data_IF_323122375652
#
_entry.id   IF_323122375652
#
_cell.length_a   1.000
_cell.length_b   1.000
_cell.length_c   1.000
_cell.angle_alpha   90.00
_cell.angle_beta   90.00
_cell.angle_gamma   90.00
#
_symmetry.space_group_name_H-M   'P 1'
#
loop_
_entity.id
_entity.type
_entity.pdbx_description
1 polymer ?
#
# COMPACT_ATOMS: atom_id res chain seq x y z
N UNK A 1 -24.81 1.34 15.32
CA UNK A 1 -23.84 1.92 15.37
C UNK A 1 -22.97 2.77 16.26
N UNK A 2 -22.58 3.20 16.58
CA UNK A 2 -22.13 4.68 16.93
C UNK A 2 -21.53 4.78 16.06
N UNK A 3 -22.47 6.42 15.61
CA UNK A 3 -22.37 6.86 14.42
C UNK A 3 -20.81 8.15 14.19
N UNK A 4 -20.11 8.02 15.46
CA UNK A 4 -18.81 8.92 15.50
C UNK A 4 -17.62 8.10 14.98
N UNK A 5 -17.70 6.63 14.99
CA UNK A 5 -16.36 5.99 15.00
C UNK A 5 -16.01 5.61 13.41
N UNK A 6 -15.06 5.82 13.20
CA UNK A 6 -14.23 5.97 11.60
C UNK A 6 -13.59 4.29 11.94
N UNK A 7 -14.10 3.49 10.71
CA UNK A 7 -13.64 2.16 11.03
C UNK A 7 -13.22 1.57 9.70
N UNK A 8 -11.39 1.61 9.88
CA UNK A 8 -10.17 1.10 8.78
C UNK A 8 -9.86 -0.12 8.63
N UNK A 9 -10.29 -0.72 7.15
CA UNK A 9 -9.54 -1.88 7.42
C UNK A 9 -7.88 -2.06 6.82
N UNK A 10 -7.52 -3.03 7.70
CA UNK A 10 -5.99 -3.41 6.82
C UNK A 10 -5.85 -4.47 6.93
N UNK A 11 -5.11 -4.77 5.88
CA UNK A 11 -4.28 -6.54 5.54
C UNK A 11 -3.65 -6.79 6.98
N UNK A 12 -4.30 -8.56 7.14
CA UNK A 12 -4.05 -8.62 8.46
C UNK A 12 -2.43 -9.11 8.46
N UNK A 13 -1.95 -10.00 7.49
CA UNK A 13 -0.07 -10.18 7.44
C UNK A 13 0.08 -10.21 6.09
N UNK A 14 1.38 -9.96 5.69
CA UNK A 14 2.07 -9.68 4.75
C UNK A 14 2.92 -8.34 4.46
N UNK A 15 3.25 -7.65 3.26
CA UNK A 15 3.89 -6.95 2.75
C UNK A 15 3.17 -5.56 2.99
N UNK A 16 2.21 -5.54 2.91
CA UNK A 16 0.90 -4.07 2.92
C UNK A 16 1.05 -3.92 4.73
N UNK A 17 0.65 -5.10 5.43
CA UNK A 17 0.26 -5.20 6.98
C UNK A 17 1.68 -3.76 7.68
N UNK A 18 2.71 -4.15 8.01
CA UNK A 18 3.80 -3.68 8.38
C UNK A 18 3.73 -2.41 8.58
N UNK A 19 3.62 -1.44 6.97
CA UNK A 19 4.07 -0.07 6.92
C UNK A 19 2.42 0.26 7.21
N UNK A 20 0.78 -0.24 7.03
CA UNK A 20 -0.26 -0.50 7.03
C UNK A 20 0.03 0.32 8.28
N UNK A 21 -0.33 -0.49 9.67
CA UNK A 21 -0.13 -0.60 10.87
C UNK A 21 1.06 0.15 11.64
N UNK A 22 1.95 0.67 10.69
CA UNK A 22 2.77 2.04 11.62
C UNK A 22 2.11 3.22 11.24
N UNK A 23 1.39 2.92 10.22
CA UNK A 23 0.62 4.33 9.62
C UNK A 23 -0.46 4.77 10.80
N UNK A 24 -0.78 3.83 10.96
CA UNK A 24 -2.13 3.91 12.48
C UNK A 24 -1.55 3.75 13.74
N UNK A 25 -0.39 3.16 14.08
CA UNK A 25 0.45 3.61 15.60
C UNK A 25 0.04 4.74 16.03
N UNK A 26 0.24 5.59 15.03
CA UNK A 26 0.07 6.88 15.77
C UNK A 26 -1.52 7.14 16.26
N UNK A 27 -2.82 6.22 15.91
CA UNK A 27 -3.74 6.83 16.61
C UNK A 27 -3.61 5.42 17.98
N UNK A 28 -2.53 4.59 17.69
CA UNK A 28 -2.37 3.96 19.32
C UNK A 28 -1.81 4.72 20.23
N UNK A 29 -2.57 5.57 20.96
CA UNK A 29 -1.52 5.65 22.36
C UNK A 29 -1.83 4.22 23.28
N UNK A 30 -0.49 4.29 24.02
CA UNK A 30 -0.02 3.46 24.79
C UNK A 30 -1.47 2.33 24.65
N UNK A 31 -0.74 1.08 25.06
CA UNK A 31 -1.31 -0.22 25.09
C UNK A 31 -2.35 -0.82 24.21
N UNK A 32 -2.11 -1.66 22.78
CA UNK A 32 -2.35 -3.27 23.28
C UNK A 32 -1.68 -4.28 22.16
N UNK A 33 -0.30 -4.49 23.12
CA UNK A 33 0.38 -6.19 22.62
C UNK A 33 -0.75 -7.12 22.74
N UNK A 34 -2.08 -7.34 21.69
CA UNK A 34 -2.57 -8.67 21.85
C UNK A 34 -3.42 -8.67 20.26
N UNK A 35 -2.41 -9.82 19.48
CA UNK A 35 -2.94 -9.60 17.91
C UNK A 35 -3.94 -10.86 18.02
N UNK A 36 -5.55 -10.57 17.90
CA UNK A 36 -5.98 -11.64 17.53
C UNK A 36 -7.68 -11.17 17.84
N UNK A 37 -8.10 -9.81 18.77
CA UNK A 37 -9.17 -8.98 18.22
C UNK A 37 -8.99 -7.89 18.71
N UNK A 38 -8.56 -6.83 17.89
CA UNK A 38 -8.15 -5.37 18.73
C UNK A 38 -9.30 -4.31 18.24
N UNK A 39 -10.21 -4.62 18.95
CA UNK A 39 -11.20 -2.97 19.36
C UNK A 39 -10.18 -2.11 19.67
N UNK A 40 -9.46 -1.69 18.93
CA UNK A 40 -8.53 -0.39 20.35
C UNK A 40 -9.43 0.74 20.50
N UNK A 41 -10.08 0.47 21.77
CA UNK A 41 -10.57 1.29 22.39
C UNK A 41 -9.06 2.39 22.72
N UNK A 42 -8.63 3.45 22.10
CA UNK A 42 -7.79 4.43 22.72
C UNK A 42 -8.87 5.07 23.00
N UNK A 43 -8.43 6.18 24.27
CA UNK A 43 -9.06 7.02 24.62
C UNK A 43 -9.56 8.60 23.70
N UNK A 44 -9.63 8.03 22.51
CA UNK A 44 -9.95 8.83 21.18
C UNK A 44 -11.02 7.76 20.65
N UNK A 45 -12.59 8.21 20.85
CA UNK A 45 -13.25 7.30 21.01
C UNK A 45 -13.71 6.80 19.31
N UNK A 46 -12.82 7.49 18.79
CA UNK A 46 -13.36 8.00 17.17
C UNK A 46 -12.45 6.97 15.46
N UNK A 47 -11.68 5.89 16.28
CA UNK A 47 -10.84 5.08 15.17
C UNK A 47 -10.63 4.26 15.83
N UNK A 48 -11.28 2.85 14.83
CA UNK A 48 -11.43 1.54 15.35
C UNK A 48 -10.67 0.90 13.76
N UNK A 49 -9.41 -0.17 14.31
CA UNK A 49 -8.84 -0.96 12.89
C UNK A 49 -9.26 -2.57 12.97
N UNK A 50 -9.47 -2.34 11.99
CA UNK A 50 -10.03 -4.11 11.31
C UNK A 50 -9.10 -4.74 10.35
N UNK A 51 -8.51 -5.52 10.98
CA UNK A 51 -7.71 -6.81 10.14
C UNK A 51 -8.36 -8.03 9.70
N UNK A 52 -7.43 -7.87 8.41
CA UNK A 52 -8.40 -8.72 7.37
C UNK A 52 -7.80 -9.12 6.33
N UNK A 53 -7.59 -10.29 5.20
CA UNK A 53 -7.42 -10.49 4.11
C UNK A 53 -7.33 -9.12 3.13
N UNK A 54 -6.91 -8.78 2.21
CA UNK A 54 -6.31 -8.03 1.19
C UNK A 54 -7.47 -7.66 0.34
N UNK A 55 -7.50 -9.08 0.24
CA UNK A 55 -8.96 -9.67 -1.11
C UNK A 55 -10.07 -9.06 -0.60
N UNK A 56 -10.51 -9.28 0.90
CA UNK A 56 -12.05 -9.20 1.39
C UNK A 56 -11.75 -7.58 1.52
N UNK A 57 -11.37 -6.68 1.64
CA UNK A 57 -11.22 -5.11 2.32
C UNK A 57 -12.22 -4.66 1.31
N UNK A 58 -12.02 -4.93 -0.30
CA UNK A 58 -13.11 -3.86 -1.38
C UNK A 58 -14.24 -4.63 -1.04
N UNK A 59 -14.81 -5.81 -0.35
CA UNK A 59 -16.07 -6.29 -0.04
C UNK A 59 -16.59 -5.59 1.07
N UNK A 60 -15.65 -5.82 2.44
CA UNK A 60 -16.20 -4.68 3.41
C UNK A 60 -16.63 -3.13 3.08
N UNK A 61 -15.88 -2.98 2.17
CA UNK A 61 -16.18 -1.31 1.92
C UNK A 61 -17.18 -1.07 1.27
N UNK A 62 -17.89 -2.29 0.27
CA UNK A 62 -18.78 -1.69 -0.41
C UNK A 62 -20.29 -1.88 0.10
N UNK A 63 -20.01 -3.17 1.03
CA UNK A 63 -21.32 -3.67 2.53
C UNK A 63 -20.92 -2.50 3.80
N UNK A 64 -20.50 -1.73 3.41
CA UNK A 64 -20.26 -0.79 4.49
C UNK A 64 -20.14 -1.10 5.82
N UNK A 65 -19.17 -2.18 6.26
CA UNK A 65 -18.53 -2.93 7.59
C UNK A 65 -18.09 -2.25 7.84
N UNK A 66 -16.90 -1.37 7.11
CA UNK A 66 -15.89 -0.38 6.81
C UNK A 66 -15.97 0.83 6.58
N UNK A 67 -15.53 1.63 6.69
CA UNK A 67 -15.45 3.37 6.67
C UNK A 67 -14.13 2.93 5.57
N UNK A 68 -12.87 2.91 5.82
CA UNK A 68 -12.34 3.23 4.85
C UNK A 68 -11.59 1.22 4.52
N UNK A 69 -10.62 1.67 3.75
CA UNK A 69 -9.87 0.50 3.50
C UNK A 69 -8.41 1.01 3.33
N UNK A 70 -6.92 -0.08 3.43
CA UNK A 70 -5.58 0.22 2.88
C UNK A 70 -5.75 -1.31 1.85
N UNK A 71 -5.46 -0.84 0.68
CA UNK A 71 -5.30 -1.98 -0.04
C UNK A 71 -4.06 -1.55 -1.72
N UNK A 72 -3.96 -2.62 -2.21
CA UNK A 72 -2.84 -2.40 -3.17
C UNK A 72 -3.34 -1.84 -4.76
N UNK A 73 -2.99 -1.49 -5.11
CA UNK A 73 -4.05 -0.71 -6.20
C UNK A 73 -4.15 -2.05 -7.49
N UNK A 74 -3.77 -2.85 -7.36
CA UNK A 74 -3.50 -4.07 -8.13
C UNK A 74 -4.81 -4.54 -7.36
N UNK A 75 -5.30 -5.23 -6.24
CA UNK A 75 -6.26 -5.17 -5.48
C UNK A 75 -7.58 -4.44 -5.96
N UNK A 76 -7.59 -2.81 -6.43
CA UNK A 76 -8.40 -2.19 -6.73
C UNK A 76 -9.25 -2.17 -7.92
N UNK A 77 -7.77 -1.87 -9.01
CA UNK A 77 -8.31 -2.51 -10.63
C UNK A 77 -8.38 -3.97 -11.04
N UNK A 78 -8.20 -4.87 -9.93
CA UNK A 78 -8.87 -5.99 -10.56
C UNK A 78 -9.86 -6.20 -9.74
N UNK A 79 -10.74 -5.74 -8.91
CA UNK A 79 -12.04 -5.39 -8.82
C UNK A 79 -12.87 -5.01 -9.61
N UNK A 80 -12.10 -3.17 -10.30
CA UNK A 80 -12.85 -2.63 -10.77
C UNK A 80 -13.25 -2.80 -12.13
N UNK A 81 -11.98 -4.06 -13.09
CA UNK A 81 -12.42 -4.67 -14.28
C UNK A 81 -12.64 -5.78 -13.88
N UNK A 82 -13.38 -6.36 -13.01
CA UNK A 82 -14.26 -7.45 -12.64
C UNK A 82 -15.58 -6.91 -12.79
N UNK A 83 -15.69 -5.89 -11.92
CA UNK A 83 -17.20 -5.13 -12.08
C UNK A 83 -17.40 -4.48 -13.57
N UNK A 84 -16.65 -3.62 -14.13
CA UNK A 84 -16.59 -3.60 -15.28
C UNK A 84 -17.35 -4.82 -16.14
N UNK A 85 -16.68 -5.75 -16.51
CA UNK A 85 -16.86 -7.13 -16.85
C UNK A 85 -18.45 -7.29 -16.51
N UNK A 86 -18.73 -7.46 -15.81
CA UNK A 86 -20.05 -8.15 -15.01
C UNK A 86 -21.12 -6.82 -14.85
N UNK A 87 -20.79 -5.34 -15.54
CA UNK A 87 -21.84 -4.25 -15.43
C UNK A 87 -21.94 -4.00 -14.50
N UNK A 88 -21.00 -4.04 -13.24
CA UNK A 88 -21.70 -3.79 -11.84
C UNK A 88 -21.39 -2.34 -11.57
N UNK A 89 -21.89 -1.63 -10.97
CA UNK A 89 -21.22 -0.65 -10.27
C UNK A 89 -20.35 -0.43 -8.96
N UNK A 90 -19.19 0.00 -9.72
CA UNK A 90 -17.78 0.47 -8.71
C UNK A 90 -18.52 1.38 -7.41
N UNK A 91 -18.78 1.39 -5.96
CA UNK A 91 -19.42 2.42 -5.62
C UNK A 91 -17.76 2.43 -4.04
N UNK A 92 -16.73 2.23 -5.03
CA UNK A 92 -15.96 2.97 -4.02
C UNK A 92 -14.78 3.52 -5.08
N UNK A 93 -14.37 4.22 -4.24
CA UNK A 93 -12.83 5.24 -4.48
C UNK A 93 -11.52 5.34 -3.82
N UNK A 94 -10.66 5.93 -4.90
CA UNK A 94 -9.45 6.18 -4.16
C UNK A 94 -9.27 7.24 -4.26
N UNK A 95 -8.87 7.49 -2.75
CA UNK A 95 -8.90 9.10 -2.21
C UNK A 95 -7.38 9.40 -0.80
N UNK A 96 -6.77 8.80 -1.47
CA UNK A 96 -5.05 8.94 -1.39
C UNK A 96 -4.43 8.12 -1.34
N UNK A 97 -2.95 8.34 -1.83
CA UNK A 97 -1.77 7.60 -2.54
C UNK A 97 -0.29 7.48 -1.34
N UNK A 98 -1.02 6.57 -1.13
CA UNK A 98 0.21 5.84 0.15
C UNK A 98 1.62 5.68 -0.37
N UNK A 99 2.41 5.76 -1.61
CA UNK A 99 3.71 5.23 -1.89
C UNK A 99 4.40 4.13 -1.31
N UNK A 100 3.97 3.05 -1.18
CA UNK A 100 4.68 2.26 -0.56
C UNK A 100 4.20 0.96 -0.61
N UNK A 101 4.98 -0.10 -0.40
CA UNK A 101 4.51 -1.33 -0.71
C UNK A 101 4.30 -1.75 -1.88
N UNK A 102 5.28 -1.01 -2.82
CA UNK A 102 5.54 -1.05 -4.59
C UNK A 102 5.92 -1.99 -4.80
N UNK A 103 4.89 -2.65 -6.14
CA UNK A 103 5.06 -4.03 -6.41
C UNK A 103 4.58 -4.11 -8.27
N UNK A 104 4.79 -4.89 -8.87
CA UNK A 104 4.65 -4.82 -10.82
C UNK A 104 3.59 -6.47 -10.38
N UNK A 105 2.71 -6.32 -11.51
CA UNK A 105 2.12 -7.99 -11.97
C UNK A 105 2.95 -7.84 -13.65
N UNK A 106 3.50 -8.88 -13.82
CA UNK A 106 4.43 -9.33 -14.77
C UNK A 106 4.11 -10.77 -14.87
N UNK A 107 4.22 -11.08 -16.28
CA UNK A 107 4.51 -12.00 -17.17
C UNK A 107 5.84 -12.75 -16.98
N UNK A 108 5.69 -14.26 -16.78
CA UNK A 108 6.84 -14.49 -15.97
C UNK A 108 6.60 -16.19 -16.74
N UNK A 109 7.98 -16.26 -17.50
CA UNK A 109 8.24 -17.14 -18.36
C UNK A 109 9.49 -18.44 -17.73
N UNK A 110 9.65 -19.60 -18.49
CA UNK A 110 10.13 -20.59 -17.60
C UNK A 110 11.75 -19.88 -18.39
N UNK A 111 12.61 -20.43 -17.48
CA UNK A 111 14.10 -20.17 -17.80
C UNK A 111 14.44 -21.24 -19.03
N UNK A 112 14.92 -20.51 -20.13
CA UNK A 112 14.98 -20.60 -21.74
C UNK A 112 13.77 -20.84 -22.53
N UNK A 113 12.83 -19.87 -22.23
CA UNK A 113 11.95 -19.92 -23.07
C UNK A 113 12.00 -18.23 -23.78
N UNK A 114 12.50 -17.89 -24.30
CA UNK A 114 12.71 -16.51 -24.93
C UNK A 114 11.64 -15.64 -25.36
N UNK A 115 11.48 -14.52 -24.55
CA UNK A 115 10.25 -13.58 -24.63
C UNK A 115 10.35 -12.65 -25.99
N UNK A 116 9.99 -12.55 -27.25
CA UNK A 116 10.03 -12.22 -28.44
C UNK A 116 8.86 -11.38 -28.41
N UNK A 117 7.65 -11.35 -27.79
CA UNK A 117 6.67 -10.77 -27.63
C UNK A 117 5.34 -11.38 -27.07
N UNK A 118 4.25 -10.59 -27.13
CA UNK A 118 3.25 -11.07 -26.96
C UNK A 118 2.62 -12.41 -27.15
N UNK A 119 2.50 -12.56 -29.00
CA UNK A 119 2.22 -13.40 -29.89
C UNK A 119 3.11 -15.01 -29.07
N UNK A 120 4.18 -14.75 -27.77
CA UNK A 120 4.31 -15.80 -27.22
C UNK A 120 3.07 -16.82 -26.53
N UNK A 121 2.04 -15.97 -26.11
CA UNK A 121 1.33 -16.46 -25.20
C UNK A 121 0.23 -17.40 -26.04
N UNK A 122 0.44 -16.97 -27.63
CA UNK A 122 -0.88 -18.11 -28.08
C UNK A 122 -0.62 -19.52 -27.96
N UNK A 123 -2.10 -19.61 -27.46
CA UNK A 123 -2.45 -21.21 -26.75
C UNK A 123 -1.68 -21.53 -25.50
N UNK A 124 -0.95 -20.77 -24.77
CA UNK A 124 -0.56 -21.21 -23.95
C UNK A 124 -1.47 -20.83 -22.21
N UNK A 125 -1.40 -21.64 -21.02
CA UNK A 125 -2.07 -21.77 -19.89
C UNK A 125 -1.00 -20.91 -19.39
N UNK A 126 -1.86 -19.84 -18.81
CA UNK A 126 -1.78 -18.77 -18.05
C UNK A 126 -2.17 -19.37 -16.47
N UNK A 127 -1.78 -19.48 -15.49
CA UNK A 127 -1.89 -19.04 -14.18
C UNK A 127 -1.95 -17.63 -13.59
N UNK A 128 -2.83 -17.63 -12.91
CA UNK A 128 -2.91 -15.94 -12.20
C UNK A 128 -4.36 -15.93 -10.97
N UNK A 129 -3.89 -15.07 -10.15
CA UNK A 129 -4.85 -14.02 -9.09
C UNK A 129 -5.40 -12.98 -9.85
N UNK A 130 -4.63 -12.85 -10.89
CA UNK A 130 -5.15 -11.35 -11.41
C UNK A 130 -6.16 -11.36 -12.63
N UNK A 131 -6.72 -12.31 -13.26
CA UNK A 131 -8.03 -12.47 -14.52
C UNK A 131 -7.93 -11.01 -15.45
N UNK A 132 -8.80 -10.65 -14.73
CA UNK A 132 -9.49 -9.46 -15.38
C UNK A 132 -8.02 -8.63 -15.53
N UNK A 133 -7.10 -7.91 -14.52
CA UNK A 133 -5.62 -6.96 -15.48
C UNK A 133 -5.59 -7.41 -16.85
N UNK A 134 -5.27 -9.00 -16.43
CA UNK A 134 -4.62 -9.80 -17.56
C UNK A 134 -5.67 -9.36 -18.92
N UNK A 135 -6.85 -10.15 -18.86
CA UNK A 135 -7.53 -9.64 -20.01
C UNK A 135 -7.80 -8.62 -20.49
N UNK A 136 -7.84 -7.43 -19.76
CA UNK A 136 -7.88 -6.20 -20.04
C UNK A 136 -6.73 -5.73 -20.73
N UNK A 137 -5.30 -6.15 -19.95
CA UNK A 137 -4.14 -5.84 -21.08
C UNK A 137 -4.15 -6.89 -22.55
N UNK A 138 -4.98 -7.47 -22.73
CA UNK A 138 -4.45 -8.99 -23.49
C UNK A 138 -5.76 -8.39 -24.56
N UNK A 139 -6.68 -7.79 -24.11
CA UNK A 139 -8.01 -7.13 -25.26
C UNK A 139 -7.70 -6.51 -26.23
N UNK A 140 -6.44 -5.95 -26.22
CA UNK A 140 -6.01 -5.47 -27.85
C UNK A 140 -5.36 -5.94 -28.91
N UNK A 141 -4.71 -7.21 -28.29
CA UNK A 141 -3.53 -7.99 -28.68
C UNK A 141 -4.15 -9.65 -29.55
N UNK A 142 -5.69 -9.29 -29.54
CA UNK A 142 -6.38 -11.15 -30.27
C UNK A 142 -5.77 -12.06 -30.34
N UNK A 143 -5.04 -12.18 -28.94
CA UNK A 143 -4.33 -13.88 -28.50
C UNK A 143 -5.26 -14.71 -28.19
N UNK A 144 -5.36 -16.13 -28.28
CA UNK A 144 -6.18 -17.31 -27.36
C UNK A 144 -5.61 -17.49 -26.35
N UNK A 145 -5.64 -17.46 -25.38
CA UNK A 145 -4.88 -18.43 -24.43
C UNK A 145 -5.85 -19.12 -22.86
N UNK A 146 -5.42 -19.67 -22.11
CA UNK A 146 -6.03 -20.77 -21.56
C UNK A 146 -5.78 -19.56 -20.01
N UNK A 147 -7.11 -19.61 -19.40
CA UNK A 147 -6.59 -18.98 -18.05
C UNK A 147 -7.05 -20.24 -17.03
N UNK A 148 -6.24 -20.30 -15.95
CA UNK A 148 -6.15 -20.53 -14.66
C UNK A 148 -6.06 -19.95 -13.51
N UNK A 149 -7.41 -19.37 -13.38
CA UNK A 149 -7.64 -18.85 -11.91
C UNK A 149 -7.11 -19.72 -10.19
N UNK A 150 -5.96 -19.21 -9.74
CA UNK A 150 -6.05 -19.52 -8.67
C UNK A 150 -5.51 -18.57 -7.82
N UNK A 151 -6.12 -19.04 -6.04
CA UNK A 151 -6.13 -18.05 -5.13
C UNK A 151 -4.71 -18.44 -4.57
N UNK A 152 -3.89 -17.23 -4.70
CA UNK A 152 -2.33 -17.92 -3.92
C UNK A 152 -1.05 -18.99 -4.19
N UNK A 153 -0.37 -19.10 -4.11
CA UNK A 153 0.73 -19.73 -4.72
C UNK A 153 0.75 -20.15 -6.07
N UNK A 154 0.62 -18.92 -7.11
CA UNK A 154 0.50 -19.10 -8.18
C UNK A 154 1.59 -19.67 -9.12
N UNK A 155 2.57 -19.25 -8.52
CA UNK A 155 4.35 -20.15 -8.75
C UNK A 155 4.20 -21.68 -9.00
N UNK A 156 3.37 -21.94 -8.13
CA UNK A 156 2.98 -23.50 -8.00
C UNK A 156 2.03 -24.40 -9.05
N UNK A 157 1.48 -23.34 -9.82
CA UNK A 157 0.78 -23.92 -10.80
C UNK A 157 1.66 -24.23 -12.14
N UNK A 158 2.61 -23.74 -12.37
CA UNK A 158 3.77 -23.56 -13.14
C UNK A 158 4.55 -24.86 -12.88
N UNK A 159 5.28 -25.49 -11.44
CA UNK A 159 5.65 -26.48 -11.24
C UNK A 159 4.80 -27.76 -10.99
N UNK A 160 3.81 -27.78 -11.11
CA UNK A 160 2.94 -28.44 -10.83
C UNK A 160 2.07 -28.90 -12.95
N UNK A 161 2.77 -28.57 -13.44
CA UNK A 161 2.08 -28.62 -14.86
C UNK A 161 1.19 -28.29 -15.39
N UNK A 162 0.11 -27.60 -13.98
CA UNK A 162 -1.07 -27.05 -14.53
C UNK A 162 -0.94 -25.62 -15.94
N UNK A 163 -0.06 -24.87 -15.40
CA UNK A 163 0.32 -23.57 -16.64
C UNK A 163 1.49 -23.87 -16.84
N UNK A 164 1.40 -23.23 -18.54
CA UNK A 164 2.93 -23.34 -18.82
C UNK A 164 3.44 -21.93 -18.57
N UNK A 165 3.14 -20.75 -18.15
CA UNK A 165 3.51 -19.48 -17.69
C UNK A 165 2.21 -18.87 -16.40
N UNK A 166 3.03 -17.75 -15.99
CA UNK A 166 2.33 -17.15 -14.48
C UNK A 166 2.40 -15.65 -14.95
N UNK A 167 0.32 -15.50 -14.30
CA UNK A 167 0.93 -13.86 -14.27
C UNK A 167 0.86 -13.86 -12.83
N UNK A 168 1.55 -13.00 -11.97
CA UNK A 168 1.80 -12.86 -10.53
C UNK A 168 2.26 -11.44 -10.21
N UNK A 169 2.34 -11.29 -8.85
CA UNK A 169 2.68 -10.49 -8.51
C UNK A 169 4.24 -10.34 -7.77
N UNK A 170 5.19 -9.41 -8.74
CA UNK A 170 6.63 -9.22 -8.48
C UNK A 170 7.55 -8.13 -7.84
N UNK A 171 8.04 -8.77 -6.45
CA UNK A 171 8.47 -7.24 -6.05
C UNK A 171 10.28 -7.61 -6.44
N UNK A 172 11.25 -8.39 -5.77
CA UNK A 172 12.41 -9.02 -5.63
C UNK A 172 12.63 -9.70 -6.74
N UNK A 173 11.49 -10.71 -7.55
CA UNK A 173 11.68 -11.51 -8.16
C UNK A 173 12.02 -13.13 -7.80
N UNK A 174 12.90 -13.32 -6.48
CA UNK A 174 13.22 -14.56 -6.00
C UNK A 174 12.46 -15.64 -5.99
N UNK A 175 11.02 -15.04 -5.72
CA UNK A 175 9.95 -16.33 -5.93
C UNK A 175 10.15 -16.51 -7.30
N UNK A 176 10.01 -16.04 -8.37
CA UNK A 176 10.22 -16.29 -10.00
C UNK A 176 11.51 -17.47 -9.81
N UNK A 177 12.80 -16.96 -9.43
CA UNK A 177 13.73 -17.60 -9.89
C UNK A 177 13.76 -18.99 -9.10
N UNK A 178 13.51 -18.86 -8.15
CA UNK A 178 13.62 -20.21 -7.59
C UNK A 178 12.39 -21.19 -7.87
N UNK A 179 11.50 -20.71 -8.38
CA UNK A 179 10.95 -21.92 -9.79
C UNK A 179 11.16 -21.76 -10.79
N UNK A 180 12.28 -21.70 -10.96
CA UNK A 180 12.57 -21.28 -12.44
C UNK A 180 11.75 -20.84 -13.53
N UNK A 181 11.35 -19.71 -13.22
CA UNK A 181 10.96 -18.65 -14.18
C UNK A 181 11.78 -17.29 -13.76
N UNK A 182 11.99 -16.64 -15.35
CA UNK A 182 12.04 -15.01 -15.31
C UNK A 182 10.79 -14.06 -15.56
N UNK A 183 11.13 -12.73 -15.30
CA UNK A 183 10.07 -12.30 -15.68
C UNK A 183 10.30 -11.19 -16.51
N UNK A 184 9.05 -11.86 -17.85
CA UNK A 184 9.28 -11.44 -19.03
C UNK A 184 8.78 -10.37 -19.69
N UNK A 185 7.56 -9.75 -18.95
CA UNK A 185 7.01 -8.68 -19.19
C UNK A 185 6.13 -8.15 -17.82
N UNK A 186 6.48 -6.51 -17.51
CA UNK A 186 5.68 -6.10 -16.88
C UNK A 186 4.21 -5.61 -17.82
N UNK A 187 3.29 -5.75 -16.70
CA UNK A 187 1.83 -5.46 -17.60
C UNK A 187 1.65 -4.50 -16.70
N UNK A 188 1.13 -4.16 -15.31
CA UNK A 188 0.95 -3.37 -14.22
C UNK A 188 2.47 -2.92 -13.35
N UNK A 189 1.71 -1.55 -12.69
CA UNK A 189 2.62 -1.46 -11.24
C UNK A 189 1.54 -0.59 -10.37
N UNK A 190 1.79 -1.17 -9.04
CA UNK A 190 0.72 -1.31 -8.10
C UNK A 190 1.43 -0.55 -6.71
N UNK A 191 1.16 -0.26 -5.92
CA UNK A 191 1.68 0.30 -4.83
C UNK A 191 0.11 0.70 -3.89
N UNK A 192 0.76 0.79 -2.62
CA UNK A 192 -0.80 1.15 -1.71
C UNK A 192 -1.53 2.14 -1.77
N UNK A 193 -2.84 2.08 -1.43
CA UNK A 193 -4.08 3.23 -1.82
C UNK A 193 -4.39 3.28 -0.69
N UNK A 194 -5.42 4.51 -0.26
CA UNK A 194 -6.30 4.46 0.72
C UNK A 194 -7.72 4.99 0.19
N UNK A 195 -8.51 4.38 0.33
CA UNK A 195 -9.90 3.59 -0.63
C UNK A 195 -11.22 3.58 0.38
N UNK A 196 -12.69 4.48 -0.07
CA UNK A 196 -13.56 4.37 0.32
C UNK A 196 -14.48 4.37 -0.10
N UNK A 197 -16.18 4.33 0.45
CA UNK A 197 -17.23 3.75 -0.50
C UNK A 197 -18.28 5.21 -0.87
N UNK A 198 -18.64 5.05 -1.56
CA UNK A 198 -19.95 5.96 -1.75
C UNK A 198 -21.14 5.37 -0.91
N UNK A 199 -22.31 6.66 -1.00
CA UNK A 199 -21.82 8.24 -0.43
C UNK A 199 -20.53 8.52 0.38
N UNK A 200 -20.56 9.89 -0.38
CA UNK A 200 -18.62 10.26 0.86
C UNK A 200 -19.16 10.26 2.15
N UNK A 201 -18.46 9.30 3.43
CA UNK A 201 -18.38 9.92 5.09
C UNK A 201 -19.45 10.92 4.89
N UNK A 202 -20.31 11.18 6.15
CA UNK A 202 -20.61 12.08 6.65
C UNK A 202 -19.87 12.90 7.24
N UNK A 203 -20.57 13.99 7.32
CA UNK A 203 -19.63 15.08 7.73
C UNK A 203 -18.91 15.14 9.11
N UNK A 204 -19.74 14.38 9.87
CA UNK A 204 -19.08 14.35 11.16
C UNK A 204 -17.77 13.21 11.20
N UNK A 205 -17.84 12.41 10.25
CA UNK A 205 -16.02 11.43 10.33
C UNK A 205 -15.13 12.01 9.41
N UNK A 206 -15.78 13.24 8.61
CA UNK A 206 -14.79 13.59 7.40
C UNK A 206 -13.63 14.47 8.00
N UNK A 207 -13.57 14.88 9.27
CA UNK A 207 -12.51 15.48 9.79
C UNK A 207 -11.88 14.26 10.52
N UNK A 208 -12.46 13.10 10.57
CA UNK A 208 -11.18 11.84 11.47
C UNK A 208 -10.42 11.35 9.78
N UNK A 209 -11.03 11.48 9.07
CA UNK A 209 -10.75 11.06 7.21
C UNK A 209 -9.36 12.05 7.41
N UNK A 210 -10.01 13.24 7.56
CA UNK A 210 -8.78 14.14 6.73
C UNK A 210 -7.58 14.50 8.33
N UNK A 211 -8.02 14.09 9.21
CA UNK A 211 -6.79 13.79 10.45
C UNK A 211 -5.99 12.87 9.98
N UNK A 212 -6.62 11.55 9.69
CA UNK A 212 -6.02 10.39 9.04
C UNK A 212 -4.93 10.73 7.95
N UNK A 213 -5.73 11.66 6.92
CA UNK A 213 -5.01 11.70 5.85
C UNK A 213 -3.45 12.55 5.82
N UNK A 214 -4.33 13.81 6.88
CA UNK A 214 -2.86 14.20 7.48
C UNK A 214 -1.77 13.97 8.09
N UNK A 215 -2.30 12.92 9.10
CA UNK A 215 -1.06 12.01 9.93
C UNK A 215 -0.53 11.28 9.07
N UNK A 216 -0.52 10.72 7.87
CA UNK A 216 0.22 10.03 6.61
C UNK A 216 0.79 10.88 5.88
N UNK A 217 0.87 12.04 5.63
CA UNK A 217 1.27 13.28 5.33
C UNK A 217 2.38 13.44 5.96
N UNK A 218 2.77 13.44 7.05
CA UNK A 218 3.13 14.30 8.48
C UNK A 218 4.33 12.90 8.32
N UNK A 219 3.79 11.60 8.36
CA UNK A 219 4.78 10.55 8.30
C UNK A 219 5.83 10.60 7.12
N UNK A 220 5.50 10.94 6.24
CA UNK A 220 6.35 10.88 4.75
C UNK A 220 7.13 12.02 4.55
N UNK A 221 7.29 13.02 5.85
CA UNK A 221 7.88 13.77 5.75
C UNK A 221 9.52 13.82 6.21
N UNK A 222 10.36 13.35 5.40
CA UNK A 222 11.80 12.77 6.16
C UNK A 222 12.17 13.82 7.11
N UNK A 223 12.05 13.75 8.47
CA UNK A 223 12.24 14.19 9.40
C UNK A 223 14.12 14.18 10.18
N UNK A 224 14.51 14.79 9.27
CA UNK A 224 16.52 14.35 9.60
C UNK A 224 16.01 16.21 10.68
N UNK A 225 16.52 14.90 11.86
CA UNK A 225 16.93 16.02 13.03
C UNK A 225 18.52 15.93 13.21
N UNK A 226 19.12 16.89 13.28
CA UNK A 226 20.81 17.80 13.56
C UNK A 226 20.07 17.62 15.06
N UNK A 227 21.04 17.07 16.05
CA UNK A 227 21.47 17.76 17.22
C UNK A 227 23.01 18.03 17.00
N UNK A 228 23.06 19.51 17.80
CA UNK A 228 24.12 20.02 18.08
C UNK A 228 24.48 20.62 19.35
N UNK A 229 25.51 19.99 20.35
CA UNK A 229 25.51 20.56 21.77
C UNK A 229 26.79 21.49 21.80
N UNK A 230 26.97 21.68 20.62
CA UNK A 230 28.44 23.23 20.65
C UNK A 230 28.12 24.58 19.99
N UNK A 231 28.04 25.74 20.67
CA UNK A 231 27.53 26.86 20.46
C UNK A 231 28.48 27.47 19.46
N UNK A 232 29.55 27.37 19.48
CA UNK A 232 30.81 27.89 18.59
C UNK A 232 30.29 27.12 16.77
N UNK A 233 29.73 25.47 16.82
CA UNK A 233 29.36 25.18 15.93
C UNK A 233 28.02 25.51 15.13
N UNK A 234 27.14 26.13 16.28
CA UNK A 234 25.73 26.63 16.15
C UNK A 234 26.14 28.18 15.17
N UNK A 235 26.64 28.77 15.63
CA UNK A 235 26.56 30.24 14.94
C UNK A 235 27.00 29.90 12.93
N UNK A 236 28.25 29.45 13.05
CA UNK A 236 28.24 28.50 11.90
C UNK A 236 27.13 27.64 11.05
N UNK A 237 26.72 26.53 11.33
CA UNK A 237 25.83 25.66 10.98
C UNK A 237 24.26 26.36 10.65
N UNK A 238 24.00 27.73 11.47
CA UNK A 238 23.04 28.07 11.29
C UNK A 238 22.66 28.76 10.30
N UNK A 239 23.70 29.72 9.62
CA UNK A 239 23.90 30.53 8.56
C UNK A 239 24.27 30.02 7.38
N UNK A 240 24.35 28.51 7.35
CA UNK A 240 24.78 27.44 6.34
C UNK A 240 23.20 26.90 5.41
N UNK A 241 22.47 26.50 7.49
CA UNK A 241 21.59 25.44 6.81
C UNK A 241 20.35 26.30 6.20
N UNK A 242 20.26 27.93 6.99
CA UNK A 242 18.94 28.79 6.46
C UNK A 242 19.32 29.26 5.34
N UNK A 243 20.95 29.65 4.57
CA UNK A 243 20.79 29.32 3.52
C UNK A 243 21.00 28.70 2.20
N UNK A 244 20.65 27.31 2.51
CA UNK A 244 20.65 26.36 1.72
C UNK A 244 19.89 25.23 1.73
N UNK A 245 19.61 25.19 2.69
CA UNK A 245 18.44 24.10 3.09
C UNK A 245 16.83 25.18 3.67
N UNK A 246 15.59 24.69 3.29
CA UNK A 246 14.56 24.88 3.59
C UNK A 246 14.49 24.05 5.31
N UNK A 247 14.23 24.81 6.31
CA UNK A 247 14.64 24.06 7.27
C UNK A 247 13.81 24.97 8.71
N UNK A 248 12.85 24.17 9.45
CA UNK A 248 12.50 25.04 10.39
C UNK A 248 13.74 24.96 11.75
N UNK A 249 13.52 26.19 12.26
CA UNK A 249 14.86 25.89 13.46
C UNK A 249 14.00 26.05 14.62
N UNK A 250 13.74 25.13 15.71
CA UNK A 250 13.94 24.95 16.96
C UNK A 250 14.74 25.07 17.79
N UNK A 251 14.86 26.37 18.83
CA UNK A 251 15.75 26.13 20.11
C UNK A 251 15.22 25.65 21.25
N UNK A 252 16.26 24.50 22.27
CA UNK A 252 15.69 24.21 22.87
C UNK A 252 17.08 24.41 23.82
N UNK A 253 16.51 25.33 25.04
CA UNK A 253 17.64 26.13 26.18
C UNK A 253 17.57 24.84 26.95
N UNK A 254 18.69 24.46 27.42
CA UNK A 254 19.36 23.86 28.56
C UNK A 254 18.63 24.09 29.66
N UNK A 255 18.35 23.49 30.47
CA UNK A 255 17.83 24.26 31.84
C UNK A 255 19.12 24.75 33.06
N UNK A 256 20.57 24.16 32.54
CA UNK A 256 21.54 24.74 33.16
C UNK A 256 22.45 25.50 32.59
N UNK A 257 22.15 26.26 31.72
CA UNK A 257 22.82 27.28 30.83
C UNK A 257 24.21 27.04 30.85
N UNK A 258 24.91 25.92 30.26
CA UNK A 258 26.28 25.58 29.51
C UNK A 258 26.13 24.80 28.74
N UNK A 259 24.71 24.07 28.12
CA UNK A 259 24.53 23.52 26.39
C UNK A 259 23.42 24.05 25.98
N UNK A 260 23.68 24.12 25.15
CA UNK A 260 22.19 24.62 24.07
C UNK A 260 22.23 23.44 22.80
N UNK A 261 20.59 23.21 23.35
CA UNK A 261 20.08 21.87 22.15
C UNK A 261 19.68 22.76 20.99
N UNK A 262 19.68 22.36 19.73
CA UNK A 262 19.37 22.70 18.38
C UNK A 262 18.96 21.99 17.98
N UNK A 263 17.37 21.98 17.83
CA UNK A 263 16.48 20.98 16.80
C UNK A 263 15.91 21.36 15.44
N UNK A 264 17.13 21.25 14.07
CA UNK A 264 16.83 21.63 12.96
C UNK A 264 15.70 20.21 12.42
N UNK A 265 14.47 21.12 12.24
CA UNK A 265 13.72 20.06 11.49
C UNK A 265 13.89 20.31 9.96
N UNK A 266 14.74 19.56 9.32
CA UNK A 266 14.61 19.90 7.61
C UNK A 266 13.56 19.27 6.70
N UNK A 267 13.07 19.56 5.47
CA UNK A 267 12.25 19.18 4.75
C UNK A 267 13.29 18.93 3.32
N UNK A 268 13.21 17.57 2.68
CA UNK A 268 12.83 17.46 1.45
C UNK A 268 11.89 17.89 1.31
#
# INVERSE_FOLDING_TARGET
MNYLTLTIALQRSGRLSNKSTYLVSYYKTKQAYNIRKLILSSNHKAVRIMFVRDDDIPNLILTKTVDLGIIGKNVFEEQSFRFIIYRKLVNYYIIYSLKFSSCRLSLAFPLGEPWTGISCLDGKKVATSYPYILKHYLKRYSISYILYYITGSVEVAYSSGLSDIIFDVVSTGSTLFVNGLYEAKIVYYSHAYLIQCLPKISNNKLLLVNRFKNSIYNIKRPKAYIFISSWFIYRKLVKIIQRYIKANVYNIASLNNKSIWVLFQLYR
#
